data_IF_457119967705
#
_entry.id   IF_457119967705
#
_cell.length_a   1.000
_cell.length_b   1.000
_cell.length_c   1.000
_cell.angle_alpha   90.00
_cell.angle_beta   90.00
_cell.angle_gamma   90.00
#
_symmetry.space_group_name_H-M   'P 1'
#
loop_
_entity.id
_entity.type
_entity.pdbx_description
1 polymer ?
#
# COMPACT_ATOMS: atom_id res chain seq x y z
N UNK A 1 13.18 13.86 -38.68
CA UNK A 1 12.12 13.35 -38.94
C UNK A 1 12.17 12.34 -37.67
N UNK A 2 12.99 10.90 -37.45
CA UNK A 2 13.06 10.18 -36.24
C UNK A 2 13.39 10.92 -34.78
N UNK A 3 13.80 11.69 -34.15
CA UNK A 3 13.79 12.46 -33.31
C UNK A 3 11.86 12.60 -32.82
N UNK A 4 11.45 13.58 -34.32
CA UNK A 4 9.85 13.75 -33.50
C UNK A 4 9.00 12.33 -33.47
N UNK A 5 8.99 11.49 -34.10
CA UNK A 5 8.70 10.19 -33.77
C UNK A 5 8.79 9.40 -32.55
N UNK A 6 10.07 9.29 -32.26
CA UNK A 6 10.29 8.96 -30.70
C UNK A 6 9.95 10.03 -29.21
N UNK A 7 10.02 11.16 -29.67
CA UNK A 7 9.30 12.15 -28.56
C UNK A 7 7.39 11.95 -28.80
N UNK A 8 6.74 11.59 -30.00
CA UNK A 8 5.51 11.15 -30.11
C UNK A 8 5.48 9.57 -29.15
N UNK A 9 5.73 8.86 -29.61
CA UNK A 9 6.29 7.00 -28.75
C UNK A 9 5.88 7.27 -27.49
N UNK A 10 6.88 8.29 -27.30
CA UNK A 10 7.14 8.13 -25.53
C UNK A 10 6.22 8.99 -24.93
N UNK A 11 5.75 10.15 -25.91
CA UNK A 11 4.61 11.19 -24.92
C UNK A 11 3.27 10.12 -24.61
N UNK A 12 2.95 9.14 -25.85
CA UNK A 12 2.04 7.78 -25.77
C UNK A 12 2.09 7.17 -24.68
N UNK A 13 3.54 6.67 -24.64
CA UNK A 13 3.42 5.92 -23.50
C UNK A 13 3.62 6.77 -22.06
N UNK A 14 3.88 7.91 -22.28
CA UNK A 14 3.38 8.38 -20.29
C UNK A 14 2.53 8.23 -20.87
N UNK A 15 1.18 9.04 -21.14
CA UNK A 15 0.42 9.14 -21.19
C UNK A 15 -0.93 7.88 -20.78
N UNK A 16 -0.50 6.90 -21.36
CA UNK A 16 -1.32 5.39 -21.08
C UNK A 16 -0.60 5.05 -19.94
N UNK A 17 0.64 4.98 -19.24
CA UNK A 17 1.25 5.00 -18.07
C UNK A 17 0.43 6.08 -17.17
N UNK A 18 0.09 6.83 -17.32
CA UNK A 18 -0.82 7.95 -16.74
C UNK A 18 -2.13 7.61 -16.40
N UNK A 19 -2.18 6.87 -17.48
CA UNK A 19 -4.07 6.87 -17.61
C UNK A 19 -4.15 5.55 -16.68
N UNK A 20 -3.02 4.58 -16.54
CA UNK A 20 -3.43 3.38 -16.41
C UNK A 20 -2.79 3.60 -14.22
N UNK A 21 -2.46 4.74 -14.37
CA UNK A 21 -2.02 5.40 -12.70
C UNK A 21 -3.50 5.56 -12.20
N UNK A 22 -3.96 6.10 -12.89
CA UNK A 22 -5.37 6.79 -12.22
C UNK A 22 -6.42 5.98 -12.27
N UNK A 23 -6.57 5.29 -12.94
CA UNK A 23 -7.54 3.98 -13.23
C UNK A 23 -7.50 3.26 -11.90
N UNK A 24 -5.96 2.63 -11.49
CA UNK A 24 -5.79 2.06 -10.18
C UNK A 24 -5.85 2.84 -8.80
N UNK A 25 -5.38 3.88 -9.42
CA UNK A 25 -5.48 5.12 -7.82
C UNK A 25 -7.64 4.92 -7.79
N UNK A 26 -7.99 5.16 -8.58
CA UNK A 26 -9.39 5.53 -8.77
C UNK A 26 -9.76 3.80 -7.71
N UNK A 27 -9.66 2.91 -8.61
CA UNK A 27 -10.34 1.37 -7.90
C UNK A 27 -9.48 1.07 -6.57
N UNK A 28 -8.69 1.56 -6.50
CA UNK A 28 -8.02 1.19 -4.82
C UNK A 28 -9.00 2.09 -4.19
N UNK A 29 -9.20 3.59 -4.28
CA UNK A 29 -9.89 4.64 -3.75
C UNK A 29 -11.26 3.61 -3.44
N UNK A 30 -11.93 3.30 -4.32
CA UNK A 30 -13.33 2.46 -4.81
C UNK A 30 -13.76 1.62 -3.62
N UNK A 31 -12.32 0.97 -3.26
CA UNK A 31 -12.33 -0.56 -3.00
C UNK A 31 -12.19 0.06 -1.06
N UNK A 32 -11.05 0.94 -1.39
CA UNK A 32 -11.22 1.58 0.14
C UNK A 32 -12.80 2.24 0.59
N UNK A 33 -13.10 3.41 0.07
CA UNK A 33 -14.35 3.61 0.56
C UNK A 33 -15.56 2.18 0.43
N UNK A 34 -15.95 1.38 -0.17
CA UNK A 34 -16.70 0.31 0.09
C UNK A 34 -16.48 -0.90 1.60
N UNK A 35 -14.83 -0.95 1.90
CA UNK A 35 -14.23 -1.27 2.91
C UNK A 35 -14.46 -0.43 3.64
N UNK A 36 -14.53 0.69 3.86
CA UNK A 36 -15.02 1.30 5.00
C UNK A 36 -16.62 1.42 5.48
N UNK A 37 -17.47 1.11 4.71
CA UNK A 37 -18.83 1.19 4.53
C UNK A 37 -19.27 -0.09 5.26
N UNK A 38 -18.93 -1.20 4.83
CA UNK A 38 -18.53 -2.67 5.23
C UNK A 38 -18.41 -2.86 6.70
N UNK A 39 -17.33 -1.84 6.90
CA UNK A 39 -16.61 -2.20 8.50
C UNK A 39 -17.46 -1.55 9.35
N UNK A 40 -18.53 -0.63 8.98
CA UNK A 40 -19.04 0.75 9.89
C UNK A 40 -19.08 -0.21 11.18
N UNK A 41 -20.04 -1.16 11.45
CA UNK A 41 -20.80 -1.71 12.58
C UNK A 41 -19.60 -2.60 13.37
N UNK A 42 -18.32 -2.78 12.97
CA UNK A 42 -17.46 -3.15 13.38
C UNK A 42 -16.29 -1.98 13.97
N UNK A 43 -16.40 -2.19 15.36
CA UNK A 43 -15.69 -0.73 16.36
C UNK A 43 -13.96 -0.97 15.65
N UNK A 44 -13.33 -2.22 15.99
CA UNK A 44 -12.05 -2.77 15.31
C UNK A 44 -12.48 -3.75 14.47
N UNK A 45 -11.19 -3.45 13.65
CA UNK A 45 -10.82 -4.26 12.05
C UNK A 45 -9.39 -4.03 11.76
N UNK A 46 -9.00 -5.34 11.11
CA UNK A 46 -7.97 -5.11 10.36
C UNK A 46 -7.73 -5.55 9.36
N UNK A 47 -7.75 -4.80 7.79
CA UNK A 47 -7.75 -5.63 6.55
C UNK A 47 -6.78 -5.03 5.79
N UNK A 48 -5.85 -6.28 5.39
CA UNK A 48 -5.02 -6.00 3.92
C UNK A 48 -5.56 -6.77 2.96
N UNK A 49 -5.38 -5.69 1.52
CA UNK A 49 -5.98 -6.06 0.69
C UNK A 49 -4.79 -5.47 -0.42
N UNK A 50 -4.22 -6.28 -0.75
CA UNK A 50 -2.75 -5.67 -1.91
C UNK A 50 -1.81 -4.66 -1.46
N UNK A 51 -1.75 -3.88 -1.57
CA UNK A 51 -0.94 -2.61 -0.56
C UNK A 51 -1.81 -2.00 -0.07
N UNK A 52 -2.76 -2.12 0.08
CA UNK A 52 -3.52 -1.51 0.92
C UNK A 52 -3.74 -1.91 2.25
N UNK A 53 -3.31 -0.96 3.57
CA UNK A 53 -3.90 -1.81 5.14
C UNK A 53 -4.65 -0.64 5.37
N UNK A 54 -5.76 -1.21 5.93
CA UNK A 54 -6.93 -0.48 7.31
C UNK A 54 -7.11 -1.13 8.12
N UNK A 55 -6.55 -0.34 8.95
CA UNK A 55 -6.59 -0.03 10.75
C UNK A 55 -7.92 0.27 11.21
N UNK A 56 -8.89 -0.30 12.03
CA UNK A 56 -9.72 0.58 12.48
C UNK A 56 -9.77 0.30 14.46
N UNK A 57 -9.64 0.88 14.93
CA UNK A 57 -9.91 0.59 16.55
C UNK A 57 -10.44 1.99 17.19
N UNK A 58 -11.59 1.50 18.15
CA UNK A 58 -12.27 2.24 18.71
C UNK A 58 -13.33 3.46 17.55
N UNK A 59 -13.01 2.37 16.85
CA UNK A 59 -14.87 3.14 15.59
C UNK A 59 -13.62 4.30 14.52
N UNK A 60 -12.17 4.53 14.84
CA UNK A 60 -11.48 5.29 13.56
C UNK A 60 -10.66 4.52 12.89
N UNK A 61 -10.96 4.49 11.92
CA UNK A 61 -10.00 4.32 10.44
C UNK A 61 -9.00 4.64 10.54
N UNK A 62 -7.70 4.22 9.67
CA UNK A 62 -6.49 4.19 9.38
C UNK A 62 -6.34 3.59 8.26
N UNK A 63 -6.48 4.49 7.01
CA UNK A 63 -5.67 3.52 6.19
C UNK A 63 -4.21 4.25 5.62
N UNK A 64 -3.45 3.05 4.91
CA UNK A 64 -2.43 3.54 4.35
C UNK A 64 -1.55 2.47 3.80
N UNK A 65 -1.09 2.90 2.15
CA UNK A 65 -0.29 2.09 1.64
C UNK A 65 0.89 1.51 2.00
N UNK A 66 0.95 0.10 1.82
CA UNK A 66 2.00 -0.80 2.34
C UNK A 66 3.30 -0.59 1.24
N UNK A 67 4.64 -0.92 1.37
CA UNK A 67 5.53 -0.66 0.47
C UNK A 67 6.07 -2.54 0.60
N UNK A 68 6.62 -3.08 -0.69
CA UNK A 68 7.22 -4.02 -0.44
C UNK A 68 7.97 -5.03 0.67
N UNK A 69 8.22 -3.98 1.14
CA UNK A 69 8.90 -4.72 2.31
C UNK A 69 7.79 -4.96 3.72
N UNK A 70 7.17 -3.68 3.52
CA UNK A 70 6.44 -4.33 4.58
C UNK A 70 5.00 -5.15 4.11
N UNK A 71 4.81 -5.02 3.00
CA UNK A 71 3.92 -6.58 2.91
C UNK A 71 5.27 -7.98 2.99
N UNK A 72 5.71 -7.72 2.47
CA UNK A 72 6.76 -9.07 2.95
C UNK A 72 6.77 -9.68 4.71
N UNK A 73 7.03 -8.39 5.49
CA UNK A 73 6.67 -8.41 6.68
C UNK A 73 5.66 -9.22 7.66
N UNK A 74 4.93 -9.04 6.66
CA UNK A 74 3.24 -9.47 7.12
C UNK A 74 2.86 -10.36 7.23
N UNK A 75 3.27 -11.04 5.55
CA UNK A 75 3.26 -11.96 5.18
C UNK A 75 3.71 -13.32 5.74
N UNK A 76 4.98 -12.95 6.58
CA UNK A 76 6.15 -13.53 6.95
C UNK A 76 5.45 -14.07 8.62
N UNK A 77 4.37 -13.32 9.30
CA UNK A 77 4.21 -13.34 10.42
C UNK A 77 2.85 -12.96 10.64
N UNK A 78 2.18 -14.07 10.39
CA UNK A 78 0.78 -14.44 10.54
C UNK A 78 -0.21 -14.44 11.68
N UNK A 79 0.53 -13.96 12.36
CA UNK A 79 0.52 -13.55 14.04
C UNK A 79 0.17 -12.09 14.52
N UNK A 80 1.14 -11.26 13.61
CA UNK A 80 1.08 -9.78 13.82
C UNK A 80 -1.13 -8.94 13.74
N UNK A 81 -1.80 -9.80 12.50
CA UNK A 81 -3.09 -9.19 12.56
C UNK A 81 -3.68 -9.45 13.81
N UNK A 82 -3.77 -10.51 15.05
CA UNK A 82 -4.33 -10.54 16.01
C UNK A 82 -4.92 -9.54 16.76
N UNK A 83 -3.93 -8.09 16.90
CA UNK A 83 -3.58 -7.01 17.65
C UNK A 83 -3.87 -5.67 16.17
N UNK A 84 -4.65 -5.04 15.57
CA UNK A 84 -4.56 -3.33 15.28
C UNK A 84 -3.43 -2.60 15.57
N UNK A 85 -3.56 -2.60 16.94
CA UNK A 85 -2.44 -1.40 17.16
C UNK A 85 -1.28 -2.14 17.53
N UNK A 86 -0.79 -3.75 17.18
CA UNK A 86 0.82 -3.99 17.65
C UNK A 86 1.07 -3.96 15.87
N UNK A 87 0.49 -4.20 14.74
CA UNK A 87 0.46 -3.96 12.95
C UNK A 87 1.04 -2.79 13.07
N UNK A 88 0.60 -1.86 13.51
CA UNK A 88 0.46 -0.39 13.40
C UNK A 88 1.35 0.25 14.13
N UNK A 89 2.15 -0.16 15.33
CA UNK A 89 3.38 -0.19 15.69
C UNK A 89 4.22 -0.76 15.56
N UNK A 90 4.39 -1.89 14.98
CA UNK A 90 5.48 -2.53 14.16
C UNK A 90 5.83 -2.20 12.89
N UNK A 91 4.76 -1.86 11.88
CA UNK A 91 5.27 -0.98 10.79
C UNK A 91 5.89 0.42 10.48
N UNK A 92 5.10 1.03 12.42
CA UNK A 92 5.99 2.48 12.32
C UNK A 92 7.27 2.13 12.92
N UNK A 93 7.86 1.52 13.58
CA UNK A 93 8.52 0.92 14.09
C UNK A 93 10.06 0.70 12.76
N UNK A 94 9.59 -0.13 12.06
CA UNK A 94 10.21 -0.33 11.04
C UNK A 94 10.14 0.59 9.62
N UNK A 95 9.59 1.68 9.26
CA UNK A 95 9.48 3.12 8.92
C UNK A 95 10.21 3.38 9.12
N UNK A 96 11.04 3.33 10.50
CA UNK A 96 11.96 4.69 11.43
C UNK A 96 13.30 4.14 11.65
N UNK A 97 13.60 2.32 11.27
CA UNK A 97 14.74 2.12 11.38
C UNK A 97 15.27 2.47 9.98
N UNK A 98 16.55 2.47 10.29
CA UNK A 98 17.87 2.71 9.52
C UNK A 98 17.98 1.00 8.30
N UNK A 99 18.46 1.77 7.21
CA UNK A 99 18.36 0.55 6.40
C UNK A 99 19.51 -0.63 6.93
N UNK A 100 18.85 -1.40 6.94
CA UNK A 100 20.32 -2.44 7.30
C UNK A 100 21.12 -2.97 6.32
N UNK A 101 22.84 -2.40 6.78
CA UNK A 101 23.57 -2.67 5.67
C UNK A 101 23.64 -3.78 5.05
N UNK A 102 23.83 -3.69 3.83
CA UNK A 102 23.37 -4.78 3.10
C UNK A 102 24.95 -5.76 2.67
N UNK A 103 24.67 -6.73 3.38
CA UNK A 103 25.49 -7.80 3.92
C UNK A 103 26.48 -8.04 2.55
N UNK A 104 27.41 -7.73 2.98
CA UNK A 104 28.79 -7.72 1.62
C UNK A 104 28.84 -8.76 1.00
N UNK A 105 28.75 -7.95 -0.68
CA UNK A 105 29.39 -8.48 -1.67
C UNK A 105 30.68 -8.56 -1.56
N UNK A 106 31.40 -9.95 -1.24
CA UNK A 106 32.81 -10.11 -1.34
C UNK A 106 33.62 -9.89 -2.81
#
# INVERSE_FOLDING_TARGET
MRRRLEKIERGIELQLLTKNQAQVDRAQGDAVAKLLVALQASPTALVHLGSVLIVKIDGVPLVRNLTQPEIAMLDRDPSLPDNPRSVFRALSDAAMAPPEPEAGKP
#
